data_IF_628627037052
#
_entry.id   IF_628627037052
#
_cell.length_a   1.000
_cell.length_b   1.000
_cell.length_c   1.000
_cell.angle_alpha   90.00
_cell.angle_beta   90.00
_cell.angle_gamma   90.00
#
_symmetry.space_group_name_H-M   'P 1'
#
loop_
_entity.id
_entity.type
_entity.pdbx_description
1 polymer ?
#
# COMPACT_ATOMS: atom_id res chain seq x y z
N UNK A 1 -28.83 -0.63 -15.29
CA UNK A 1 -28.03 0.56 -15.24
C UNK A 1 -27.39 0.81 -13.58
N UNK A 2 -26.14 1.60 -13.90
CA UNK A 2 -25.59 1.65 -13.13
C UNK A 2 -26.01 2.95 -11.91
N UNK A 3 -26.57 2.62 -11.26
CA UNK A 3 -26.99 3.70 -10.08
C UNK A 3 -25.53 4.80 -9.61
N UNK A 4 -25.23 5.64 -10.00
CA UNK A 4 -24.65 6.78 -9.76
C UNK A 4 -23.69 6.52 -7.73
N UNK A 5 -22.74 6.39 -7.94
CA UNK A 5 -22.05 6.45 -6.27
C UNK A 5 -22.59 7.26 -5.72
N UNK A 6 -23.21 8.06 -5.85
CA UNK A 6 -24.16 9.19 -5.11
C UNK A 6 -25.37 8.64 -4.77
N UNK A 7 -26.04 7.44 -5.34
CA UNK A 7 -27.29 7.37 -5.22
C UNK A 7 -27.10 6.06 -4.53
N UNK A 8 -26.17 5.56 -4.27
CA UNK A 8 -26.03 4.78 -3.51
C UNK A 8 -25.66 4.69 -2.19
N UNK A 9 -24.88 5.62 -2.22
CA UNK A 9 -24.35 6.54 -1.07
C UNK A 9 -25.57 6.76 -0.27
N UNK A 10 -26.94 7.19 -0.84
CA UNK A 10 -28.11 8.05 -0.76
C UNK A 10 -28.79 7.27 0.14
N UNK A 11 -29.28 5.88 -0.56
CA UNK A 11 -30.18 5.08 -0.52
C UNK A 11 -29.28 4.20 0.89
N UNK A 12 -27.77 4.03 1.28
CA UNK A 12 -27.44 3.56 2.61
C UNK A 12 -27.54 4.13 3.53
N UNK A 13 -27.65 5.33 3.28
CA UNK A 13 -27.80 6.68 4.30
C UNK A 13 -29.10 6.46 4.98
N UNK A 14 -30.04 6.56 3.99
CA UNK A 14 -31.42 6.52 4.22
C UNK A 14 -31.57 5.28 4.98
N UNK A 15 -31.09 3.98 4.42
CA UNK A 15 -31.46 2.97 5.14
C UNK A 15 -30.87 2.98 7.12
N UNK A 16 -29.71 3.51 7.12
CA UNK A 16 -29.24 3.28 8.23
C UNK A 16 -29.72 4.16 8.93
N UNK A 17 -30.56 5.36 9.12
CA UNK A 17 -31.14 6.35 9.11
C UNK A 17 -32.31 5.73 9.84
N UNK A 18 -33.19 4.93 9.07
CA UNK A 18 -34.62 4.55 9.25
C UNK A 18 -34.19 3.40 10.28
N UNK A 19 -33.32 2.85 10.25
CA UNK A 19 -32.76 1.70 11.86
C UNK A 19 -32.09 2.75 13.07
N UNK A 20 -31.23 3.88 13.25
CA UNK A 20 -31.32 4.66 14.22
C UNK A 20 -32.73 4.83 14.74
N UNK A 21 -33.64 5.75 14.09
CA UNK A 21 -34.94 6.16 14.27
C UNK A 21 -35.75 5.07 15.07
N UNK A 22 -35.61 3.40 15.09
CA UNK A 22 -36.29 2.63 16.03
C UNK A 22 -35.73 2.38 17.15
N UNK A 23 -34.49 3.05 17.56
CA UNK A 23 -33.67 2.90 18.69
C UNK A 23 -32.65 1.87 18.52
N UNK A 24 -32.42 1.47 17.22
CA UNK A 24 -31.29 0.77 17.18
C UNK A 24 -29.80 1.32 16.95
N UNK A 25 -28.91 1.04 17.65
CA UNK A 25 -27.91 1.78 17.26
C UNK A 25 -26.84 -0.07 16.23
N UNK A 26 -27.19 0.71 14.89
CA UNK A 26 -26.63 0.03 14.14
C UNK A 26 -25.03 -0.01 13.98
N UNK A 27 -24.20 -1.04 13.93
CA UNK A 27 -23.14 -0.80 13.61
C UNK A 27 -22.84 -1.13 12.34
N UNK A 28 -22.15 0.09 12.33
CA UNK A 28 -22.32 0.20 10.47
C UNK A 28 -20.86 -0.36 10.19
N UNK A 29 -20.57 -1.14 9.32
CA UNK A 29 -19.05 -1.58 8.85
C UNK A 29 -19.42 -1.41 7.15
N UNK A 30 -18.32 -1.22 6.31
CA UNK A 30 -18.07 -0.80 5.43
C UNK A 30 -18.46 -2.25 4.68
N UNK A 31 -19.25 -1.92 3.37
CA UNK A 31 -19.90 -3.02 2.31
C UNK A 31 -18.14 -3.28 1.51
N UNK A 32 -17.76 -4.85 1.65
CA UNK A 32 -16.77 -5.80 1.69
C UNK A 32 -16.68 -5.04 -0.33
N UNK A 33 -17.43 -4.93 -0.75
CA UNK A 33 -18.00 -4.66 -1.95
C UNK A 33 -16.83 -3.18 -2.34
N UNK A 34 -15.95 -2.51 -1.66
CA UNK A 34 -15.11 -1.51 -1.94
C UNK A 34 -13.95 -2.31 -3.16
N UNK A 35 -14.46 -1.68 -4.02
CA UNK A 35 -13.43 -2.27 -5.69
C UNK A 35 -12.47 -1.96 -5.55
N UNK A 36 -11.94 -0.85 -4.44
CA UNK A 36 -10.33 -0.88 -3.75
C UNK A 36 -9.66 -2.15 -3.66
N UNK A 37 -10.25 -3.13 -3.34
CA UNK A 37 -9.89 -4.14 -2.62
C UNK A 37 -8.96 -5.37 -3.49
N UNK A 38 -9.35 -4.99 -4.79
CA UNK A 38 -9.15 -5.75 -5.63
C UNK A 38 -7.34 -4.77 -6.46
N UNK A 39 -7.57 -3.68 -6.54
CA UNK A 39 -6.53 -2.38 -7.18
C UNK A 39 -5.45 -2.29 -6.16
N UNK A 40 -5.34 -2.39 -4.40
CA UNK A 40 -5.13 -2.97 -3.50
C UNK A 40 -4.08 -4.41 -3.07
N UNK A 41 -4.55 -5.17 -4.49
CA UNK A 41 -2.97 -6.66 -4.59
C UNK A 41 -2.45 -6.36 -5.12
N UNK A 42 -1.98 -5.27 -6.19
CA UNK A 42 -0.81 -5.05 -7.01
C UNK A 42 -0.26 -4.13 -6.41
N UNK A 43 -0.44 -3.64 -5.55
CA UNK A 43 0.65 -2.38 -4.93
C UNK A 43 1.54 -3.73 -3.90
N UNK A 44 2.87 -2.71 -4.49
CA UNK A 44 4.19 -3.45 -3.19
C UNK A 44 4.18 -2.88 -2.08
N UNK A 45 4.08 -3.72 -1.33
CA UNK A 45 4.12 -3.66 0.15
C UNK A 45 4.85 -4.18 0.88
N UNK A 46 6.05 -3.67 1.55
CA UNK A 46 6.93 -3.98 2.47
C UNK A 46 6.82 -3.80 3.97
N UNK A 47 6.58 -4.92 5.27
CA UNK A 47 6.34 -4.79 6.45
C UNK A 47 5.01 -4.01 6.73
N UNK A 48 4.75 -3.71 5.85
CA UNK A 48 2.84 -3.34 6.55
C UNK A 48 2.75 -1.94 5.53
N UNK A 49 3.95 -1.14 4.84
CA UNK A 49 4.37 -0.10 4.32
C UNK A 49 4.00 -0.38 2.67
N UNK A 50 2.70 0.54 2.08
CA UNK A 50 2.61 0.63 0.89
C UNK A 50 3.81 1.18 0.05
N UNK A 51 4.79 0.55 -0.91
CA UNK A 51 5.90 1.41 -1.48
C UNK A 51 5.44 2.65 -2.24
N UNK A 52 4.63 3.20 -2.77
CA UNK A 52 4.34 3.99 -3.78
C UNK A 52 3.59 5.14 -2.74
N UNK A 53 3.30 4.47 -1.60
CA UNK A 53 2.42 5.75 -0.73
C UNK A 53 3.97 6.40 0.09
N UNK A 54 4.56 5.84 0.26
CA UNK A 54 5.79 6.01 1.02
C UNK A 54 6.76 6.92 -0.09
N UNK A 55 6.71 6.63 -1.48
CA UNK A 55 7.41 7.40 -2.29
C UNK A 55 6.88 8.69 -2.38
N UNK A 56 5.50 8.94 -2.04
CA UNK A 56 4.62 9.86 -2.22
C UNK A 56 4.74 11.29 -1.27
N UNK A 57 5.37 10.55 0.11
CA UNK A 57 5.46 11.19 1.43
C UNK A 57 6.30 10.52 2.28
N UNK A 58 8.09 10.54 1.79
CA UNK A 58 8.76 9.65 2.13
C UNK A 58 9.44 10.51 4.16
N UNK A 59 8.75 11.77 4.60
CA UNK A 59 8.66 11.63 5.32
C UNK A 59 7.43 11.28 6.48
N UNK A 60 6.90 10.62 6.25
CA UNK A 60 5.70 9.65 6.55
C UNK A 60 6.24 8.75 7.58
N UNK A 61 5.85 8.64 9.23
CA UNK A 61 7.18 8.01 10.20
C UNK A 61 6.83 6.62 9.95
N UNK A 62 7.80 5.85 10.06
CA UNK A 62 8.45 4.61 9.95
C UNK A 62 7.99 4.27 11.45
N UNK A 63 7.79 3.09 11.39
CA UNK A 63 7.77 2.05 13.20
C UNK A 63 9.29 1.80 13.09
N UNK A 64 10.10 1.28 12.54
CA UNK A 64 10.74 0.31 12.53
C UNK A 64 11.78 0.56 10.58
N UNK A 65 12.48 2.16 11.09
CA UNK A 65 13.36 2.13 9.18
C UNK A 65 14.23 1.47 8.85
N UNK A 66 14.94 0.40 9.98
CA UNK A 66 15.65 -0.48 9.59
C UNK A 66 15.29 -1.76 9.01
N UNK A 67 14.30 -2.56 9.33
CA UNK A 67 13.72 -3.56 8.96
C UNK A 67 13.15 -3.02 7.54
N UNK A 68 12.34 -2.06 7.92
CA UNK A 68 11.83 -1.39 6.57
C UNK A 68 13.25 -1.59 5.13
N UNK A 69 14.05 -0.74 5.79
CA UNK A 69 15.26 -0.71 5.02
C UNK A 69 15.94 -2.38 4.02
N UNK A 70 16.06 -3.40 5.27
CA UNK A 70 15.98 -4.55 4.68
C UNK A 70 15.28 -5.51 4.14
N UNK A 71 13.72 -5.02 4.70
CA UNK A 71 12.76 -5.50 3.51
C UNK A 71 12.37 -4.84 1.99
N UNK A 72 12.98 -3.56 2.01
CA UNK A 72 12.94 -3.33 0.60
C UNK A 72 13.78 -3.76 0.04
N UNK A 73 15.11 -4.17 0.52
CA UNK A 73 16.81 -4.69 -0.10
C UNK A 73 16.22 -6.07 -0.56
N UNK A 74 15.85 -6.99 0.26
CA UNK A 74 15.17 -8.37 0.21
C UNK A 74 14.52 -8.16 -0.67
N UNK A 75 13.04 -7.76 -1.10
CA UNK A 75 12.25 -7.70 -1.93
C UNK A 75 12.61 -7.49 -3.57
N UNK A 76 13.65 -5.97 -3.33
CA UNK A 76 14.15 -5.52 -4.74
C UNK A 76 14.88 -6.93 -5.09
N UNK A 77 15.89 -7.78 -4.45
CA UNK A 77 16.97 -8.69 -5.21
C UNK A 77 15.95 -9.89 -5.37
N UNK A 78 14.87 -10.06 -4.93
CA UNK A 78 13.93 -11.20 -5.40
C UNK A 78 13.06 -10.62 -6.67
N UNK A 79 12.51 -9.84 -6.96
CA UNK A 79 12.38 -8.56 -7.90
C UNK A 79 12.97 -8.93 -9.22
N UNK A 80 14.10 -8.43 -8.84
CA UNK A 80 14.82 -8.28 -10.23
C UNK A 80 15.58 -10.18 -10.55
N UNK A 81 15.72 -11.04 -9.34
CA UNK A 81 16.13 -12.47 -9.97
C UNK A 81 14.82 -12.83 -10.81
N UNK A 82 13.53 -12.73 -10.52
CA UNK A 82 12.02 -13.17 -11.34
C UNK A 82 12.15 -12.48 -12.54
N UNK A 83 12.59 -11.53 -12.52
CA UNK A 83 12.34 -10.90 -13.88
C UNK A 83 13.76 -11.39 -14.80
N UNK A 84 14.58 -11.69 -13.95
CA UNK A 84 15.98 -12.65 -15.25
C UNK A 84 15.11 -13.85 -15.87
N UNK A 85 14.10 -14.99 -15.13
CA UNK A 85 13.91 -16.22 -15.19
C UNK A 85 12.58 -15.99 -16.43
N UNK A 86 11.62 -14.90 -16.20
CA UNK A 86 11.01 -14.66 -16.91
C UNK A 86 10.86 -14.38 -18.40
N UNK A 87 11.14 -14.82 -19.47
CA UNK A 87 11.22 -14.25 -20.84
C UNK A 87 10.42 -13.71 -21.40
N UNK A 88 9.56 -12.63 -20.61
CA UNK A 88 8.36 -12.30 -21.34
C UNK A 88 8.74 -10.51 -20.97
N UNK A 89 7.58 -9.50 -21.13
CA UNK A 89 7.92 -8.36 -21.37
C UNK A 89 7.79 -8.05 -19.66
N UNK A 90 9.13 -7.64 -19.18
CA UNK A 90 9.84 -7.13 -18.08
C UNK A 90 8.87 -6.21 -17.51
N UNK A 91 8.37 -6.42 -16.39
CA UNK A 91 7.53 -5.85 -16.11
C UNK A 91 8.65 -4.79 -15.15
N UNK A 92 9.11 -3.66 -15.23
CA UNK A 92 10.33 -3.07 -15.25
C UNK A 92 9.81 -2.05 -13.32
N UNK A 93 8.23 -1.72 -13.93
CA UNK A 93 7.87 -0.74 -12.79
C UNK A 93 8.20 -0.81 -11.06
N UNK A 94 8.13 -2.33 -10.74
CA UNK A 94 8.13 -3.06 -9.36
C UNK A 94 9.74 -2.67 -8.99
N UNK A 95 10.54 -3.49 -9.75
CA UNK A 95 12.30 -3.46 -9.44
C UNK A 95 12.46 -1.56 -9.34
N UNK A 96 11.99 -0.76 -10.46
CA UNK A 96 12.14 0.37 -10.39
C UNK A 96 11.70 1.16 -8.96
N UNK A 97 10.50 0.55 -8.58
CA UNK A 97 9.89 1.26 -7.27
C UNK A 97 10.51 1.06 -6.17
N UNK A 98 10.89 -0.35 -6.32
CA UNK A 98 12.02 -0.98 -4.85
C UNK A 98 13.41 -0.11 -4.75
N UNK A 99 13.84 -0.04 -5.98
CA UNK A 99 14.95 0.41 -6.31
C UNK A 99 15.26 2.14 -5.72
N UNK A 100 13.95 2.67 -6.13
CA UNK A 100 14.08 4.39 -5.71
C UNK A 100 13.25 4.85 -4.05
N UNK A 101 12.42 3.48 -3.55
CA UNK A 101 12.31 3.73 -2.17
C UNK A 101 13.76 3.52 -1.03
N UNK A 102 14.45 2.90 -0.86
CA UNK A 102 15.82 3.16 -0.18
C UNK A 102 16.55 4.21 -0.38
N UNK A 103 16.75 4.14 -1.54
CA UNK A 103 17.22 6.13 -2.08
C UNK A 103 16.31 7.37 -1.04
N UNK A 104 15.39 6.95 -1.64
CA UNK A 104 14.33 8.42 -0.65
C UNK A 104 14.47 8.07 1.22
N UNK A 105 14.60 6.97 1.44
CA UNK A 105 14.56 6.25 3.00
C UNK A 105 15.83 6.94 3.28
N UNK A 106 16.79 7.06 2.08
CA UNK A 106 18.49 7.28 2.99
C UNK A 106 18.80 8.43 3.26
N UNK A 107 17.76 9.24 2.60
CA UNK A 107 17.66 11.09 1.85
C UNK A 107 17.01 11.31 3.64
N UNK A 108 16.35 10.73 4.24
CA UNK A 108 15.47 10.73 5.22
C UNK A 108 15.91 9.80 6.53
N UNK A 109 17.37 9.18 6.45
CA UNK A 109 17.57 9.01 7.52
C UNK A 109 19.02 8.41 7.06
N UNK A 110 19.96 9.32 7.50
CA UNK A 110 21.09 9.04 6.79
C UNK A 110 21.81 7.94 7.36
N UNK A 111 21.81 7.61 8.79
CA UNK A 111 22.27 6.40 9.65
C UNK A 111 21.98 5.38 9.05
N UNK A 112 20.88 5.33 8.49
CA UNK A 112 20.55 3.92 7.81
C UNK A 112 21.43 3.40 6.79
N UNK A 113 22.66 3.97 6.64
CA UNK A 113 23.74 4.24 5.12
C UNK A 113 24.58 2.60 5.75
N UNK A 114 24.91 3.66 7.65
CA UNK A 114 26.02 2.34 8.13
C UNK A 114 25.36 0.69 8.53
N UNK A 115 24.30 1.13 8.55
CA UNK A 115 23.56 -0.35 8.64
C UNK A 115 23.29 -1.06 7.81
N UNK A 116 23.17 -0.70 6.15
CA UNK A 116 23.25 -1.40 4.73
C UNK A 116 24.86 -2.01 5.47
N UNK A 117 25.92 -1.01 5.09
CA UNK A 117 27.03 -1.76 4.90
C UNK A 117 27.41 -3.04 6.04
N UNK A 118 26.20 -3.33 7.15
CA UNK A 118 26.59 -4.70 7.75
C UNK A 118 25.73 -5.56 7.29
N UNK A 119 24.73 -5.86 6.55
CA UNK A 119 23.97 -6.57 5.97
C UNK A 119 24.60 -7.70 5.02
#
# INVERSE_FOLDING_TARGET
>A
MAASLSAQIATMASDLYREQVKGRVVDWDVPEQASGQQEMRNEPQVGGIYVRLFLKDPKFPLRNPKRFLEGLLDQYLTSVAASQYDGQAVDTELPLLLSAAPVSLLRMYPALADHVGYL
#
